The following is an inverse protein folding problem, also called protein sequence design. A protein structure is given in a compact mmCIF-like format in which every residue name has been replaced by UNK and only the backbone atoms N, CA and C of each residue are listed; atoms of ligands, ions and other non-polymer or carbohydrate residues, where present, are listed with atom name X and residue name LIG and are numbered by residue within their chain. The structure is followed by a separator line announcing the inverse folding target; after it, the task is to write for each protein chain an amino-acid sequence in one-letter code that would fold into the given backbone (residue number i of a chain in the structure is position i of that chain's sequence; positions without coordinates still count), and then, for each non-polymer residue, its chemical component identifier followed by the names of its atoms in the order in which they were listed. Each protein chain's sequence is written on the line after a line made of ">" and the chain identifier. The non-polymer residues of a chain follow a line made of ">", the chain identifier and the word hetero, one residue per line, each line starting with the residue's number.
data_IF_112562266599
#
_entry.id   IF_112562266599
#
_cell.length_a   1.000
_cell.length_b   1.000
_cell.length_c   1.000
_cell.angle_alpha   90.00
_cell.angle_beta   90.00
_cell.angle_gamma   90.00
#
_symmetry.space_group_name_H-M   'P 1'
#
loop_
_entity.id
_entity.type
_entity.pdbx_description
1 polymer ?
#
# COMPACT_ATOMS: atom_id res chain seq x y z
N UNK A 1 14.21 -6.97 -4.60
CA UNK A 1 13.58 -5.66 -3.31
C UNK A 1 14.15 -4.32 -3.94
N UNK A 2 13.69 -2.70 -3.57
CA UNK A 2 14.10 -1.90 -3.99
C UNK A 2 14.05 -0.59 -3.04
N UNK A 3 13.02 -1.43 -1.78
CA UNK A 3 13.04 -0.48 -0.66
C UNK A 3 13.01 -1.19 0.16
N UNK A 4 12.99 -1.34 1.92
CA UNK A 4 11.91 -2.15 2.90
C UNK A 4 12.28 -1.29 4.26
N UNK A 5 11.03 -0.76 4.54
CA UNK A 5 11.23 0.03 5.95
C UNK A 5 9.98 -0.42 6.69
N UNK A 6 10.61 -0.14 7.90
CA UNK A 6 9.84 -0.55 9.58
C UNK A 6 9.55 0.69 10.60
N UNK A 7 8.61 0.84 10.96
CA UNK A 7 8.25 2.29 11.54
C UNK A 7 7.00 1.96 12.90
N UNK A 8 7.73 2.01 13.90
CA UNK A 8 6.66 1.81 15.00
C UNK A 8 6.74 2.94 15.85
N UNK A 9 5.11 2.86 16.09
CA UNK A 9 4.77 4.62 16.63
C UNK A 9 4.60 4.60 17.99
N UNK A 10 4.65 5.96 18.85
CA UNK A 10 5.24 6.35 19.81
C UNK A 10 4.29 5.70 21.05
N UNK A 11 3.21 4.97 20.90
CA UNK A 11 2.34 4.33 22.09
C UNK A 11 1.41 5.57 22.07
N UNK A 12 1.05 6.66 21.40
CA UNK A 12 0.32 7.92 22.19
C UNK A 12 -1.43 7.88 21.40
N UNK A 13 -1.82 6.77 20.73
CA UNK A 13 -2.90 7.24 20.66
C UNK A 13 -4.04 7.71 20.67
N UNK A 14 -4.63 6.42 21.71
CA UNK A 14 -5.93 6.59 22.14
C UNK A 14 -6.22 7.40 23.73
N UNK A 15 -4.90 7.57 24.03
CA UNK A 15 -4.50 8.79 25.21
C UNK A 15 -3.79 9.84 24.91
N UNK A 16 -3.88 10.26 22.97
CA UNK A 16 -3.82 11.42 22.76
C UNK A 16 -5.32 12.11 22.86
N UNK A 17 -5.74 13.13 23.17
CA UNK A 17 -7.08 13.88 23.32
C UNK A 17 -6.84 14.79 21.67
N UNK A 18 -5.87 14.99 21.51
CA UNK A 18 -6.05 15.70 19.85
C UNK A 18 -5.74 14.52 18.44
N UNK A 19 -5.88 13.03 18.91
CA UNK A 19 -5.95 12.32 17.93
C UNK A 19 -6.91 12.49 16.92
N UNK A 20 -6.62 12.83 15.91
CA UNK A 20 -7.75 12.89 14.67
C UNK A 20 -8.48 12.01 14.08
N UNK A 21 -7.71 10.34 14.30
CA UNK A 21 -7.69 9.33 13.40
C UNK A 21 -7.59 9.24 11.84
N UNK A 22 -7.36 10.55 11.46
CA UNK A 22 -7.24 10.88 9.96
C UNK A 22 -6.09 10.28 9.37
N UNK A 23 -4.94 10.21 10.04
CA UNK A 23 -3.73 9.71 9.65
C UNK A 23 -3.03 8.41 10.83
N UNK A 24 -2.03 7.51 10.32
CA UNK A 24 -1.41 7.51 11.17
C UNK A 24 0.44 7.28 11.02
N UNK A 25 0.88 8.11 11.55
CA UNK A 25 2.16 8.77 11.26
C UNK A 25 2.95 7.82 11.27
N UNK A 26 3.25 6.69 11.75
CA UNK A 26 3.77 5.18 11.58
C UNK A 26 3.70 5.10 10.48
N UNK A 27 2.72 4.81 9.37
CA UNK A 27 2.40 4.41 7.90
C UNK A 27 3.16 5.70 7.00
N UNK A 28 2.85 7.14 7.33
CA UNK A 28 3.59 8.05 6.64
C UNK A 28 5.02 8.45 6.69
N UNK A 29 5.67 7.94 7.73
CA UNK A 29 7.44 7.71 8.13
C UNK A 29 7.79 6.50 7.49
N UNK A 30 6.80 5.33 7.27
CA UNK A 30 7.13 4.27 6.81
C UNK A 30 7.20 4.58 4.99
N UNK A 31 6.25 5.09 4.64
CA UNK A 31 6.52 5.38 3.26
C UNK A 31 7.78 6.31 2.79
N UNK A 32 7.53 7.37 3.08
CA UNK A 32 8.60 8.34 3.48
C UNK A 32 9.82 7.38 3.22
N UNK A 33 9.88 6.11 4.28
CA UNK A 33 11.71 6.10 3.99
C UNK A 33 11.62 5.02 3.15
N UNK A 34 10.67 4.40 2.56
CA UNK A 34 10.55 3.37 1.68
C UNK A 34 10.96 3.64 0.14
N UNK A 35 10.49 5.16 0.51
CA UNK A 35 10.41 5.48 -1.29
C UNK A 35 11.79 6.37 -1.63
N UNK A 36 12.16 7.01 -0.35
CA UNK A 36 14.23 7.25 -0.25
C UNK A 36 14.52 6.19 -0.68
N UNK A 37 14.48 5.26 0.19
CA UNK A 37 15.22 3.99 -0.51
C UNK A 37 15.29 3.29 -1.87
N UNK A 38 14.05 3.59 -1.95
CA UNK A 38 13.72 2.98 -3.90
C UNK A 38 13.51 3.81 -4.65
N UNK A 39 13.95 5.41 -4.43
CA UNK A 39 14.09 6.47 -5.54
C UNK A 39 12.90 7.01 -6.07
N UNK A 40 11.87 6.73 -5.31
CA UNK A 40 10.65 7.19 -5.82
C UNK A 40 10.14 8.87 -5.56
N UNK A 41 9.63 9.59 -6.08
CA UNK A 41 9.64 11.04 -5.96
C UNK A 41 7.81 11.66 -6.32
N UNK A 42 7.04 10.59 -6.52
CA UNK A 42 5.47 10.67 -7.51
C UNK A 42 5.23 9.52 -7.12
N UNK A 43 4.61 8.60 -5.89
CA UNK A 43 4.37 7.19 -5.56
C UNK A 43 2.96 7.11 -6.80
N UNK A 44 2.22 7.68 -6.68
CA UNK A 44 0.69 8.00 -7.27
C UNK A 44 1.08 6.99 -8.92
N UNK A 45 2.54 7.97 -9.77
CA UNK A 45 2.70 8.12 -11.30
C UNK A 45 3.55 6.29 -10.95
N UNK A 46 4.68 6.36 -10.41
CA UNK A 46 5.50 5.10 -10.33
C UNK A 46 5.42 4.12 -9.85
N UNK A 47 4.39 3.72 -8.81
CA UNK A 47 4.31 2.14 -8.28
C UNK A 47 2.83 2.24 -9.74
N UNK A 48 3.30 0.73 -9.80
CA UNK A 48 2.05 -0.24 -10.69
C UNK A 48 0.95 -0.83 -10.04
N UNK A 49 1.45 -1.02 -8.94
CA UNK A 49 0.05 -1.18 -7.88
C UNK A 49 0.78 -1.33 -6.63
N UNK A 50 -0.31 -1.32 -5.73
CA UNK A 50 -0.38 -1.67 -4.39
C UNK A 50 -0.85 -3.15 -3.57
N UNK A 51 -0.55 -3.52 -2.48
CA UNK A 51 -1.09 -4.92 -1.79
C UNK A 51 -1.41 -3.63 -0.35
N UNK A 52 -2.06 -3.45 0.38
CA UNK A 52 -2.11 -2.70 1.47
C UNK A 52 -2.88 -3.33 2.48
N UNK A 53 -2.77 -3.11 3.85
CA UNK A 53 -3.61 -3.55 5.06
C UNK A 53 -4.84 -3.30 5.57
N UNK A 54 -6.34 -3.74 4.48
CA UNK A 54 -7.42 -3.55 3.94
C UNK A 54 -8.56 -3.87 4.99
N UNK A 55 -7.70 -4.26 6.69
CA UNK A 55 -8.05 -5.12 7.55
C UNK A 55 -10.28 -4.17 7.74
N UNK A 56 -9.60 -3.05 8.02
CA UNK A 56 -11.27 -2.21 7.73
C UNK A 56 -11.16 -1.11 6.63
N UNK A 57 -12.16 -0.89 5.92
CA UNK A 57 -12.47 -0.06 5.08
C UNK A 57 -11.64 1.47 5.15
N UNK A 58 -12.42 1.68 6.84
CA UNK A 58 -11.67 3.64 6.71
C UNK A 58 -10.56 3.22 7.20
N UNK A 59 -9.58 2.01 7.11
CA UNK A 59 -8.17 1.82 7.12
C UNK A 59 -7.69 1.68 5.81
N UNK A 60 -8.11 1.25 5.16
CA UNK A 60 -7.56 1.97 3.58
C UNK A 60 -8.03 2.68 3.08
N UNK A 61 -8.46 3.29 3.17
CA UNK A 61 -9.05 5.02 2.93
C UNK A 61 -8.12 5.51 3.41
N UNK A 62 -7.28 5.93 5.06
CA UNK A 62 -6.59 6.56 5.36
C UNK A 62 -4.80 6.17 4.54
N UNK A 63 -4.98 4.36 4.27
CA UNK A 63 -3.64 4.16 3.88
C UNK A 63 -3.43 4.95 2.06
N UNK A 64 -4.57 5.24 1.25
CA UNK A 64 -4.23 5.75 -0.02
C UNK A 64 -3.97 7.21 0.54
N UNK A 65 -4.11 7.77 1.61
CA UNK A 65 -3.95 9.80 1.53
C UNK A 65 -2.55 9.37 2.29
N UNK A 66 -1.81 8.39 3.23
CA UNK A 66 -0.84 8.43 4.45
C UNK A 66 0.11 7.87 3.06
N UNK A 67 0.11 6.94 2.10
CA UNK A 67 0.91 6.50 1.32
C UNK A 67 1.20 7.40 0.01
N UNK A 68 0.74 8.56 -0.15
CA UNK A 68 0.53 9.65 -1.07
C UNK A 68 -0.20 8.88 -2.71
N UNK A 69 -0.95 8.46 -2.56
CA UNK A 69 -1.67 7.64 -3.66
C UNK A 69 -2.80 8.70 -3.33
N UNK A 70 -3.14 9.51 -2.66
CA UNK A 70 -3.98 10.87 -2.83
C UNK A 70 -3.90 12.19 -1.80
N UNK A 71 -4.24 13.33 -2.64
CA UNK A 71 -4.15 14.63 -1.66
C UNK A 71 -5.03 13.84 -0.26
N UNK A 72 -4.09 14.47 0.71
CA UNK A 72 -5.14 14.39 2.34
C UNK A 72 -6.29 15.10 1.83
N UNK A 73 -7.55 14.09 2.59
CA UNK A 73 -9.21 14.96 2.81
C UNK A 73 -9.21 14.03 1.21
N UNK A 74 -8.87 13.66 0.20
CA UNK A 74 -9.37 13.27 -0.80
C UNK A 74 -9.19 12.02 -1.67
N UNK A 75 -8.68 10.88 -0.69
CA UNK A 75 -9.27 9.16 -0.89
C UNK A 75 -10.44 9.15 -1.03
N UNK A 76 -11.41 9.45 -0.86
CA UNK A 76 -12.58 9.05 -0.70
C UNK A 76 -13.13 9.19 -2.09
N UNK A 77 -12.83 10.10 -3.03
CA UNK A 77 -12.75 10.87 -4.79
C UNK A 77 -12.09 10.32 -5.66
N UNK A 78 -10.73 9.89 -5.00
CA UNK A 78 -10.31 8.58 -6.05
C UNK A 78 -10.86 7.69 -5.69
N UNK A 79 -11.42 6.71 -4.98
CA UNK A 79 -12.40 5.55 -4.45
C UNK A 79 -13.04 5.58 -5.58
N UNK A 80 -14.43 6.59 -5.11
CA UNK A 80 -15.40 6.93 -6.44
C UNK A 80 -14.79 7.10 -7.91
N UNK A 81 -13.48 7.61 -8.12
CA UNK A 81 -13.12 7.57 -9.58
C UNK A 81 -12.79 6.34 -9.72
N UNK A 82 -12.94 5.28 -9.08
CA UNK A 82 -12.11 4.28 -9.85
C UNK A 82 -10.53 4.22 -9.97
N UNK A 83 -9.71 5.19 -9.23
CA UNK A 83 -8.76 4.87 -9.45
C UNK A 83 -7.99 3.82 -9.07
N UNK A 84 -7.92 3.04 -7.75
CA UNK A 84 -8.01 1.98 -7.17
C UNK A 84 -8.57 0.17 -7.75
N UNK A 85 -9.68 0.56 -8.51
CA UNK A 85 -10.07 -0.28 -9.31
C UNK A 85 -9.09 -0.95 -10.01
N UNK A 86 -9.16 -2.19 -10.26
CA UNK A 86 -8.30 -3.22 -11.09
C UNK A 86 -7.87 -2.85 -12.67
N UNK A 87 -8.43 -1.94 -13.14
CA UNK A 87 -8.20 -1.70 -14.45
C UNK A 87 -8.12 0.15 -14.11
N UNK A 88 -7.82 0.47 -12.91
CA UNK A 88 -7.93 2.11 -12.69
C UNK A 88 -6.70 2.24 -12.80
N UNK A 89 -6.22 3.25 -12.82
CA UNK A 89 -4.68 4.37 -12.60
C UNK A 89 -3.74 3.72 -11.75
N UNK A 90 -4.02 3.26 -10.31
CA UNK A 90 -3.17 2.20 -9.72
C UNK A 90 -3.89 1.63 -8.83
N UNK A 91 -3.89 0.56 -9.62
CA UNK A 91 -4.58 -0.85 -8.85
C UNK A 91 -4.11 -1.21 -7.11
N UNK A 92 -5.11 -1.45 -6.61
CA UNK A 92 -4.76 -1.44 -4.92
C UNK A 92 -5.55 -2.83 -4.94
N UNK A 93 -5.12 -3.71 -3.97
CA UNK A 93 -5.15 -5.06 -3.87
C UNK A 93 -6.17 -6.16 -4.88
N UNK A 94 -4.73 -6.07 -6.12
CA UNK A 94 -6.00 -6.80 -7.69
C UNK A 94 -6.46 -8.25 -7.04
N UNK A 95 -5.70 -8.97 -6.11
CA UNK A 95 -6.13 -10.62 -5.74
C UNK A 95 -7.13 -10.38 -4.91
N UNK A 96 -7.70 -9.48 -4.18
CA UNK A 96 -8.81 -9.18 -3.40
C UNK A 96 -8.56 -9.17 -2.15
N UNK A 97 -7.91 -8.55 -2.04
CA UNK A 97 -7.25 -8.25 -0.21
C UNK A 97 -7.43 -8.99 1.22
N UNK A 98 -6.65 -8.76 1.97
CA UNK A 98 -7.30 -9.55 3.39
C UNK A 98 -8.35 -10.07 3.53
N UNK A 99 -9.37 -8.89 3.10
CA UNK A 99 -11.12 -9.64 3.09
C UNK A 99 -11.22 -10.46 2.01
N UNK A 100 -10.76 -10.61 0.80
CA UNK A 100 -11.54 -11.53 -0.19
C UNK A 100 -10.35 -12.95 -0.05
N UNK A 101 -9.06 -12.48 0.00
CA UNK A 101 -8.32 -13.28 0.27
C UNK A 101 -8.01 -14.28 1.36
N UNK A 102 -8.27 -13.58 2.46
CA UNK A 102 -7.91 -14.10 3.95
C UNK A 102 -6.69 -13.31 4.70
N UNK A 103 -6.63 -13.12 5.96
CA UNK A 103 -6.03 -12.60 6.57
C UNK A 103 -4.75 -13.46 7.78
N UNK A 104 -4.49 -14.43 7.61
CA UNK A 104 -3.66 -15.42 8.06
C UNK A 104 -2.32 -14.71 8.46
N UNK A 105 -2.01 -14.44 9.42
CA UNK A 105 -1.37 -12.57 10.19
C UNK A 105 -0.04 -12.98 9.25
N UNK A 106 0.72 -14.39 9.99
CA UNK A 106 2.31 -14.58 9.56
C UNK A 106 2.23 -14.61 7.84
N UNK A 107 1.38 -14.71 6.95
CA UNK A 107 1.92 -14.91 5.89
C UNK A 107 1.08 -13.77 4.92
N UNK A 108 0.24 -13.35 5.53
CA UNK A 108 -0.34 -11.67 4.65
C UNK A 108 0.89 -11.42 4.36
N UNK A 109 1.90 -11.01 4.75
CA UNK A 109 3.12 -9.80 3.44
C UNK A 109 3.47 -10.93 2.76
N UNK A 110 3.23 -11.98 2.87
CA UNK A 110 4.35 -12.82 1.94
C UNK A 110 3.44 -13.10 0.67
N UNK A 111 1.75 -13.00 1.16
CA UNK A 111 0.99 -13.19 0.03
C UNK A 111 1.29 -11.90 -0.94
N UNK A 112 1.51 -10.71 -0.59
CA UNK A 112 1.22 -9.64 -0.57
C UNK A 112 2.60 -8.97 -2.08
N UNK A 113 3.65 -9.46 -1.46
CA UNK A 113 4.96 -9.65 -1.89
C UNK A 113 5.09 -10.53 -3.40
N UNK A 114 3.81 -11.97 -3.41
CA UNK A 114 3.92 -12.73 -4.06
C UNK A 114 2.96 -12.42 -5.32
N UNK A 115 1.59 -11.44 -4.46
CA UNK A 115 0.72 -10.81 -6.06
C UNK A 115 1.64 -9.75 -6.73
N UNK A 116 2.92 -8.87 -6.42
CA UNK A 116 3.53 -7.92 -6.71
C UNK A 116 4.52 -8.83 -7.33
N UNK A 117 5.20 -9.79 -7.09
CA UNK A 117 5.75 -10.75 -7.92
C UNK A 117 4.86 -11.23 -9.29
N UNK A 118 3.85 -11.43 -9.54
CA UNK A 118 2.83 -11.96 -10.14
C UNK A 118 2.60 -10.94 -11.15
N UNK A 119 2.15 -10.33 -10.87
CA UNK A 119 1.80 -9.02 -11.35
C UNK A 119 2.90 -8.18 -12.84
N UNK A 120 4.24 -8.00 -11.91
CA UNK A 120 5.30 -7.43 -12.50
C UNK A 120 6.04 -8.17 -13.37
N UNK A 121 5.89 -9.42 -13.39
CA UNK A 121 6.20 -10.14 -14.19
C UNK A 121 5.27 -10.79 -15.46
N UNK A 122 3.99 -10.42 -15.10
CA UNK A 122 3.11 -10.69 -16.24
C UNK A 122 2.71 -11.95 -15.90
N UNK A 123 2.43 -12.63 -14.61
CA UNK A 123 2.23 -13.96 -14.83
C UNK A 123 0.60 -14.52 -13.91
N UNK A 124 0.06 -13.39 -13.24
CA UNK A 124 -1.10 -13.13 -12.95
C UNK A 124 -2.04 -13.67 -13.64
N UNK A 125 -3.21 -14.64 -13.19
CA UNK A 125 -4.05 -14.93 -13.66
C UNK A 125 -4.73 -13.61 -14.58
N UNK A 126 -5.17 -14.14 -15.75
CA UNK A 126 -5.57 -13.10 -16.94
C UNK A 126 -6.63 -12.01 -16.52
N UNK A 127 -7.74 -12.72 -15.85
CA UNK A 127 -9.18 -12.05 -14.98
C UNK A 127 -9.00 -10.61 -14.01
N UNK A 128 -7.49 -11.17 -13.31
CA UNK A 128 -6.89 -10.07 -12.94
C UNK A 128 -5.54 -9.29 -12.81
N UNK A 129 -4.91 -9.59 -13.86
CA UNK A 129 -4.08 -8.95 -14.74
C UNK A 129 -3.83 -7.29 -14.61
N UNK A 130 -3.10 -6.70 -14.34
CA UNK A 130 -2.83 -5.16 -14.21
C UNK A 130 -2.25 -4.55 -15.44
N UNK A 131 -2.86 -3.53 -15.95
CA UNK A 131 -2.87 -2.87 -16.95
C UNK A 131 -1.73 -1.47 -17.07
N UNK A 132 -1.27 -1.51 -15.56
CA UNK A 132 -0.54 -0.49 -15.66
C UNK A 132 1.16 -0.83 -15.62
N UNK A 133 1.50 -2.06 -15.47
CA UNK A 133 2.67 -2.85 -16.31
C UNK A 133 2.73 -2.49 -17.43
N UNK A 134 1.78 -2.86 -18.30
CA UNK A 134 2.04 -2.61 -19.92
C UNK A 134 2.00 -1.10 -20.39
N UNK A 135 1.95 0.06 -19.59
CA UNK A 135 2.58 1.37 -19.47
C UNK A 135 3.48 1.81 -18.98
N UNK A 136 4.44 0.52 -18.26
CA UNK A 136 5.82 1.01 -18.47
C UNK A 136 6.19 0.94 -16.73
N UNK A 137 5.31 0.50 -15.82
CA UNK A 137 5.28 1.02 -14.18
C UNK A 137 6.06 -0.23 -13.82
N UNK A 138 6.92 -0.14 -13.49
CA UNK A 138 7.95 -1.76 -12.80
C UNK A 138 7.83 -1.80 -11.32
N UNK A 139 6.87 -0.85 -10.60
CA UNK A 139 7.59 -1.25 -8.97
C UNK A 139 5.95 -1.46 -8.25
N UNK A 140 6.03 -2.06 -8.28
CA UNK A 140 4.90 -2.53 -6.79
C UNK A 140 5.21 -2.56 -5.16
N UNK A 141 4.33 -2.22 -4.54
CA UNK A 141 4.28 -1.87 -3.29
C UNK A 141 3.43 -2.70 -2.41
N UNK A 142 4.25 -3.06 -1.80
CA UNK A 142 3.30 -4.00 -0.22
C UNK A 142 3.27 -2.94 1.23
N UNK A 143 2.06 -3.39 1.83
CA UNK A 143 2.05 -2.04 3.11
C UNK A 143 1.50 -3.02 4.18
N UNK A 144 2.28 -3.54 4.94
CA UNK A 144 1.44 -4.04 6.38
C UNK A 144 1.35 -3.01 7.44
N UNK A 145 0.15 -3.34 8.59
CA UNK A 145 -0.27 -2.28 9.59
C UNK A 145 -0.69 -3.72 10.76
N UNK A 146 0.09 -2.84 11.95
CA UNK A 146 -0.35 -4.17 13.08
C UNK A 146 -0.63 -3.20 14.59
N UNK A 147 -1.28 -3.14 15.18
CA UNK A 147 -1.49 -2.56 16.52
C UNK A 147 -3.03 -1.83 16.26
N UNK A 148 -3.11 -0.66 17.25
CA UNK A 148 -4.18 0.50 17.03
C UNK A 148 -3.57 1.60 16.53
N UNK A 149 -4.67 2.05 16.11
CA UNK A 149 -4.56 3.95 15.66
C UNK A 149 -3.44 4.56 16.82
N UNK A 150 -2.64 5.15 16.64
CA UNK A 150 -1.82 6.10 17.19
C UNK A 150 -0.61 5.54 17.53
N UNK A 151 -0.79 3.40 17.54
CA UNK A 151 0.51 2.50 18.23
C UNK A 151 0.58 1.60 17.37
N UNK A 152 0.58 1.82 16.42
CA UNK A 152 0.51 0.70 15.14
C UNK A 152 2.19 1.03 15.13
N UNK A 153 2.43 -0.48 14.57
CA UNK A 153 3.99 -0.85 13.72
C UNK A 153 3.12 -0.58 12.06
N UNK A 154 4.16 0.02 11.54
CA UNK A 154 3.97 -0.26 9.81
C UNK A 154 5.19 -0.65 9.13
N UNK A 155 4.91 -1.22 8.10
CA UNK A 155 6.25 -2.06 7.27
C UNK A 155 5.46 -1.84 6.12
N UNK A 156 6.32 -1.45 5.38
CA UNK A 156 6.41 -1.56 3.70
C UNK A 156 7.68 -2.12 2.98
N UNK A 157 6.93 -2.27 1.79
CA UNK A 157 8.55 -2.98 0.62
C UNK A 157 7.88 -2.23 -0.55
N UNK A 158 9.26 -2.35 -1.31
CA UNK A 158 8.76 -1.95 -2.42
C UNK A 158 9.89 -2.84 -3.12
N UNK A 159 9.23 -3.47 -4.40
CA UNK A 159 9.99 -4.47 -5.43
C UNK A 159 10.04 -4.24 -6.78
N UNK A 160 10.53 -4.40 -7.89
CA UNK A 160 10.60 -3.99 -8.58
C UNK A 160 11.17 -5.11 -9.98
N UNK A 161 10.35 -4.98 -11.23
CA UNK A 161 11.12 -6.37 -11.75
C UNK A 161 12.40 -6.42 -12.77
N UNK A 162 12.62 -4.43 -12.36
CA UNK A 162 13.96 -4.56 -12.83
C UNK A 162 15.52 -5.12 -12.16
N UNK A 163 16.21 -6.16 -12.36
CA UNK A 163 17.86 -5.95 -11.42
C UNK A 163 18.40 -4.67 -11.61
N UNK A 164 18.51 -4.40 -10.25
CA UNK A 164 19.12 -2.83 -10.03
C UNK A 164 20.79 -3.01 -10.17
#
# INVERSE_FOLDING_TARGET
>A
MKGLAFTAGPARGPLDPDYDYTTFDEVARCADDVYSQAGVTNPRAEIAMAEVHDCFTPTELVLMEDLGFAERGMGWKEVLAGTYDLDGELPVNPDGGLKSFGHPIGASGLRMLFECWLQLRKEAPPERQIKSVDQGKTLGLTHNLGGRPGECVSFAAIVGSELG
#
